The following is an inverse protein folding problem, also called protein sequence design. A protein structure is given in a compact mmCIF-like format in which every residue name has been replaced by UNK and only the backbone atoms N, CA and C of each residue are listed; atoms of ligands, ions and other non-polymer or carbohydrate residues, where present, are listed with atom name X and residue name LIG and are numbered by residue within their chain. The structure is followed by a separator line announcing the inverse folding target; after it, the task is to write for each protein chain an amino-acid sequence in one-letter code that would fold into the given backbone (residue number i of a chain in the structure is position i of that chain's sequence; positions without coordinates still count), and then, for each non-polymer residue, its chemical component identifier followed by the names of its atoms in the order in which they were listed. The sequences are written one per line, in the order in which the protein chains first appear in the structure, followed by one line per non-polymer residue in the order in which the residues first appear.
data_IF_986569966046
#
_entry.id   IF_986569966046
#
_cell.length_a   1.000
_cell.length_b   1.000
_cell.length_c   1.000
_cell.angle_alpha   90.00
_cell.angle_beta   90.00
_cell.angle_gamma   90.00
#
_symmetry.space_group_name_H-M   'P 1'
#
loop_
_entity.id
_entity.type
_entity.pdbx_description
1 polymer ?
#
# COMPACT_ATOMS: atom_id res chain seq x y z
N UNK A 1 14.23 -17.52 -5.23
CA UNK A 1 13.92 -17.00 -4.09
C UNK A 1 12.76 -16.23 -4.36
N UNK A 2 11.54 -16.60 -4.59
CA UNK A 2 10.42 -15.35 -5.01
C UNK A 2 10.60 -14.36 -3.67
N UNK A 3 10.92 -12.86 -4.35
CA UNK A 3 11.06 -12.16 -3.54
C UNK A 3 9.56 -11.84 -2.79
N UNK A 4 8.50 -11.98 -3.54
CA UNK A 4 6.86 -11.64 -2.72
C UNK A 4 6.92 -12.75 -1.38
N UNK A 5 7.58 -13.79 -1.53
CA UNK A 5 7.02 -14.17 0.11
C UNK A 5 8.18 -13.93 1.14
N UNK A 6 9.54 -13.10 0.54
CA UNK A 6 10.40 -12.45 1.83
C UNK A 6 10.94 -11.28 1.88
N UNK A 7 10.12 -10.18 1.02
CA UNK A 7 9.88 -8.84 1.06
C UNK A 7 8.67 -8.61 1.95
N UNK A 8 9.18 -8.14 3.27
CA UNK A 8 8.22 -7.14 3.73
C UNK A 8 8.90 -5.99 4.87
N UNK A 9 7.74 -5.31 5.66
CA UNK A 9 8.05 -4.17 6.84
C UNK A 9 8.32 -5.09 7.63
N UNK A 10 9.25 -4.66 8.67
CA UNK A 10 9.15 -5.69 10.23
C UNK A 10 7.56 -5.55 10.97
N UNK A 11 7.47 -6.32 10.72
CA UNK A 11 6.01 -6.50 11.88
C UNK A 11 6.38 -6.32 12.85
N UNK A 12 5.60 -6.71 13.75
CA UNK A 12 5.37 -6.15 15.24
C UNK A 12 4.66 -5.28 16.33
N UNK A 13 5.01 -5.19 17.52
CA UNK A 13 5.08 -3.95 18.48
C UNK A 13 6.21 -3.98 18.62
N UNK A 14 7.44 -4.37 18.42
CA UNK A 14 8.61 -3.97 19.55
C UNK A 14 9.23 -2.45 18.59
N UNK A 15 10.03 -2.58 19.63
CA UNK A 15 10.64 -0.47 19.15
C UNK A 15 11.49 -0.81 17.88
N UNK A 16 12.15 -1.93 17.06
CA UNK A 16 12.21 -2.29 15.46
C UNK A 16 11.88 -2.30 14.66
N UNK A 17 9.82 -2.26 15.22
CA UNK A 17 8.83 -2.65 14.19
C UNK A 17 8.50 -1.65 13.18
N UNK A 18 8.86 -1.55 12.13
CA UNK A 18 8.12 -0.50 11.36
C UNK A 18 7.34 0.65 11.09
N UNK A 19 6.18 0.10 12.35
CA UNK A 19 5.01 1.07 12.64
C UNK A 19 5.58 1.83 13.70
N UNK A 20 6.76 1.95 14.83
CA UNK A 20 7.36 2.93 15.07
C UNK A 20 8.60 4.02 14.50
N UNK A 21 8.81 3.32 13.32
CA UNK A 21 10.21 3.23 12.59
C UNK A 21 9.52 4.33 11.41
N UNK A 22 8.72 4.38 10.79
CA UNK A 22 8.11 4.55 9.71
C UNK A 22 7.94 6.37 9.43
N UNK A 23 8.43 7.02 10.64
CA UNK A 23 8.21 8.68 10.30
C UNK A 23 8.45 9.52 8.66
N UNK A 24 9.61 8.86 8.11
CA UNK A 24 10.06 9.57 6.85
C UNK A 24 9.08 9.11 5.97
N UNK A 25 8.36 8.05 6.08
CA UNK A 25 6.91 7.46 5.02
C UNK A 25 5.71 8.39 5.50
N UNK A 26 5.74 8.97 6.68
CA UNK A 26 4.76 9.31 7.03
C UNK A 26 4.54 10.86 6.55
N UNK A 27 6.48 11.83 7.02
CA UNK A 27 6.30 12.94 6.20
C UNK A 27 6.49 13.07 4.88
N UNK A 28 6.59 12.25 3.72
CA UNK A 28 6.21 12.12 2.57
C UNK A 28 5.03 11.74 2.16
N UNK A 29 4.31 11.33 2.51
CA UNK A 29 2.55 10.84 2.49
C UNK A 29 2.47 12.35 2.97
N UNK A 30 2.77 13.22 3.58
CA UNK A 30 2.17 14.60 4.61
C UNK A 30 2.41 15.63 3.03
N UNK A 31 3.80 15.14 2.49
CA UNK A 31 4.30 16.37 1.65
C UNK A 31 3.66 16.11 0.24
N UNK A 32 3.20 15.14 -0.17
CA UNK A 32 2.37 15.04 -0.84
C UNK A 32 0.56 15.04 -0.88
N UNK A 33 0.19 15.55 0.34
CA UNK A 33 -1.21 15.52 0.67
C UNK A 33 -2.02 16.59 -0.34
N UNK A 34 -1.08 17.61 -1.04
CA UNK A 34 -1.89 18.63 -1.87
C UNK A 34 -2.51 17.66 -2.86
N UNK A 35 -1.60 17.30 -3.71
CA UNK A 35 -1.82 16.72 -4.62
C UNK A 35 -2.88 15.36 -4.33
N UNK A 36 -2.81 14.49 -3.27
CA UNK A 36 -3.87 13.66 -3.45
C UNK A 36 -4.98 14.22 -2.80
N UNK A 37 -5.22 15.35 -2.56
CA UNK A 37 -6.56 16.36 -1.97
C UNK A 37 -7.20 16.34 -3.70
N UNK A 38 -6.10 17.00 -4.38
CA UNK A 38 -6.71 17.24 -6.13
C UNK A 38 -7.30 16.23 -6.66
N UNK A 39 -6.67 15.33 -6.69
CA UNK A 39 -6.74 13.74 -7.48
C UNK A 39 -8.00 13.18 -6.81
N UNK A 40 -8.40 13.63 -6.02
CA UNK A 40 -9.33 12.77 -5.12
C UNK A 40 -10.79 14.04 -5.43
N UNK A 41 -10.68 15.12 -5.84
CA UNK A 41 -11.37 16.21 -6.25
C UNK A 41 -11.90 16.26 -7.78
N UNK A 42 -10.62 15.59 -8.08
CA UNK A 42 -10.80 15.46 -9.83
C UNK A 42 -11.71 14.22 -10.07
N UNK A 43 -11.71 13.01 -9.17
CA UNK A 43 -12.08 11.70 -9.21
C UNK A 43 -13.33 11.99 -8.65
N UNK A 44 -13.81 13.09 -7.85
CA UNK A 44 -14.83 13.23 -7.08
C UNK A 44 -15.43 13.96 -7.84
N UNK A 45 -15.52 15.23 -9.13
CA UNK A 45 -16.05 15.74 -10.26
C UNK A 45 -16.66 15.00 -10.99
N UNK A 46 -15.52 14.00 -11.54
CA UNK A 46 -16.12 13.05 -12.57
C UNK A 46 -17.39 11.76 -12.42
N UNK A 47 -16.93 11.45 -11.24
CA UNK A 47 -17.96 10.25 -10.45
C UNK A 47 -18.79 10.49 -9.37
N UNK A 48 -19.53 12.01 -9.40
CA UNK A 48 -20.20 11.92 -8.15
C UNK A 48 -21.73 11.63 -9.18
N UNK A 49 -21.73 11.87 -10.16
CA UNK A 49 -23.22 11.55 -10.64
C UNK A 49 -23.66 10.23 -10.94
N UNK A 50 -22.64 9.47 -10.05
CA UNK A 50 -22.47 7.55 -11.21
C UNK A 50 -22.08 6.76 -9.58
N UNK A 51 -21.57 7.73 -8.69
CA UNK A 51 -20.87 7.11 -7.74
C UNK A 51 -21.62 7.14 -6.31
N UNK A 52 -23.15 6.88 -6.39
CA UNK A 52 -24.08 6.77 -5.66
C UNK A 52 -24.42 5.79 -4.47
N UNK A 53 -23.09 4.60 -5.28
CA UNK A 53 -23.49 3.54 -4.13
C UNK A 53 -22.36 3.11 -3.38
N UNK A 54 -21.17 2.60 -3.94
CA UNK A 54 -20.09 2.24 -3.35
C UNK A 54 -18.73 3.06 -3.79
N UNK A 55 -17.87 3.65 -3.15
CA UNK A 55 -16.36 3.87 -3.87
C UNK A 55 -15.22 2.66 -3.15
N UNK A 56 -15.18 1.76 -4.13
CA UNK A 56 -13.98 0.96 -4.30
C UNK A 56 -12.39 1.84 -4.41
N UNK A 57 -11.72 1.58 -2.87
CA UNK A 57 -10.31 2.19 -2.97
C UNK A 57 -9.64 1.27 -2.88
N UNK A 58 -8.32 1.22 -3.14
CA UNK A 58 -7.00 0.34 -2.95
C UNK A 58 -5.77 1.27 -2.43
N UNK A 59 -5.50 0.49 -1.41
CA UNK A 59 -3.38 1.01 -0.98
C UNK A 59 -2.68 -0.09 -1.53
N UNK A 60 -1.82 0.34 -2.08
CA UNK A 60 -0.89 -0.82 -2.99
C UNK A 60 0.56 -0.72 -2.34
N UNK A 61 0.98 -1.69 -1.21
CA UNK A 61 2.11 -1.53 -0.84
C UNK A 61 1.76 -1.18 0.94
N UNK A 62 0.41 -1.26 1.54
CA UNK A 62 -0.44 -0.84 2.83
C UNK A 62 0.86 -0.92 3.72
N UNK A 63 1.72 -1.80 3.86
CA UNK A 63 2.55 -2.49 5.02
C UNK A 63 1.85 -2.06 6.25
N UNK A 64 2.24 -2.34 7.51
CA UNK A 64 1.96 -2.30 8.78
C UNK A 64 1.96 -1.17 9.73
N UNK A 65 1.03 -0.83 10.27
CA UNK A 65 1.07 -0.05 11.65
C UNK A 65 -0.22 1.20 11.29
N UNK A 66 0.30 2.38 11.79
CA UNK A 66 -0.63 3.61 12.30
C UNK A 66 -0.48 4.01 10.37
N UNK A 67 0.87 4.11 9.82
CA UNK A 67 0.62 4.81 8.70
C UNK A 67 -0.43 4.65 7.59
N UNK A 68 -0.88 3.54 7.69
CA UNK A 68 -1.74 2.98 6.30
C UNK A 68 -3.01 3.26 6.71
N UNK A 69 -3.66 3.59 8.34
CA UNK A 69 -5.21 4.38 8.82
C UNK A 69 -4.72 5.69 8.16
N UNK A 70 -3.77 6.34 8.52
CA UNK A 70 -4.01 8.12 8.92
C UNK A 70 -4.06 8.05 6.59
N UNK A 71 -3.63 7.33 5.85
CA UNK A 71 -3.61 7.99 4.33
C UNK A 71 -4.71 7.36 4.31
N UNK A 72 -5.62 6.59 4.67
CA UNK A 72 -7.02 6.07 4.29
C UNK A 72 -8.35 7.12 5.03
N UNK A 73 -7.68 7.31 5.95
CA UNK A 73 -8.72 8.67 7.09
C UNK A 73 -8.40 9.64 6.15
N UNK A 74 -7.14 10.48 5.40
CA UNK A 74 -7.02 11.24 4.67
C UNK A 74 -8.20 11.26 3.37
N UNK A 75 -8.13 10.20 3.10
CA UNK A 75 -8.88 10.09 1.73
C UNK A 75 -10.29 10.01 1.58
N UNK A 76 -10.48 9.10 2.55
CA UNK A 76 -12.03 8.68 3.00
C UNK A 76 -13.13 10.52 3.79
N UNK A 77 -11.77 11.24 4.22
CA UNK A 77 -12.21 12.70 4.51
C UNK A 77 -12.32 13.52 3.23
N UNK A 78 -11.69 13.54 2.83
CA UNK A 78 -11.83 14.80 1.08
C UNK A 78 -12.54 14.09 1.08
N UNK A 79 -13.12 12.61 0.11
CA UNK A 79 -14.33 12.35 -0.61
C UNK A 79 -15.67 12.60 0.38
N UNK A 80 -16.05 11.84 1.93
CA UNK A 80 -17.02 13.04 2.80
C UNK A 80 -16.93 14.38 2.33
N UNK A 81 -16.02 15.27 2.32
CA UNK A 81 -16.16 16.83 2.20
C UNK A 81 -16.24 17.53 0.70
N UNK A 82 -15.94 16.45 -0.48
CA UNK A 82 -16.94 16.54 -1.82
C UNK A 82 -18.00 16.26 -1.79
N UNK A 83 -18.32 15.13 -1.07
CA UNK A 83 -19.54 14.71 -1.49
C UNK A 83 -21.18 15.98 -0.89
N UNK A 84 -20.41 16.39 0.68
CA UNK A 84 -21.38 16.88 1.10
C UNK A 84 -21.14 18.67 0.80
N UNK A 85 -19.99 19.14 0.54
CA UNK A 85 -20.12 20.28 -0.79
C UNK A 85 -20.85 20.16 -2.20
N UNK A 86 -20.74 18.92 -2.86
CA UNK A 86 -21.32 18.83 -3.86
C UNK A 86 -23.15 19.70 -3.74
N UNK A 87 -24.06 18.99 -2.96
CA UNK A 87 -25.60 19.46 -2.90
C UNK A 87 -26.18 17.95 -3.75
N UNK A 88 -25.44 17.25 -3.90
CA UNK A 88 -26.11 16.27 -4.63
C UNK A 88 -26.88 14.81 -4.30
N UNK A 89 -26.32 14.47 -3.19
CA UNK A 89 -26.55 13.41 -1.97
C UNK A 89 -27.28 13.70 -0.84
N UNK A 90 -28.31 12.93 -0.64
CA UNK A 90 -28.65 13.32 1.20
C UNK A 90 -28.02 12.42 1.51
N UNK A 91 -27.18 11.19 1.45
CA UNK A 91 -26.19 10.77 2.00
C UNK A 91 -24.75 10.42 1.66
N UNK A 92 -23.71 9.97 2.50
CA UNK A 92 -22.64 9.26 2.03
C UNK A 92 -22.54 8.37 1.16
N UNK A 93 -22.26 7.87 0.04
CA UNK A 93 -21.37 6.67 -0.72
C UNK A 93 -20.55 5.85 0.29
N UNK A 94 -21.24 4.55 0.19
CA UNK A 94 -20.70 3.62 1.20
C UNK A 94 -19.05 3.51 0.14
N UNK A 95 -17.97 3.10 1.25
CA UNK A 95 -16.16 3.17 1.03
C UNK A 95 -16.40 1.44 1.18
N UNK A 96 -15.70 0.77 0.39
CA UNK A 96 -14.75 -0.16 0.98
C UNK A 96 -13.18 0.16 0.38
N UNK A 97 -12.75 -0.49 0.94
CA UNK A 97 -10.50 -0.26 1.42
C UNK A 97 -10.33 -1.35 0.99
N UNK A 98 -9.30 -2.02 -0.22
CA UNK A 98 -8.44 -3.06 0.04
C UNK A 98 -7.18 -2.23 0.18
N UNK A 99 -6.73 -3.05 1.37
CA UNK A 99 -5.31 -2.61 2.15
C UNK A 99 -4.90 -4.20 0.98
N UNK A 100 -3.55 -3.48 0.28
CA UNK A 100 -3.00 -4.66 -0.69
C UNK A 100 -0.96 -4.36 0.15
N UNK A 101 -0.63 -5.77 0.05
CA UNK A 101 0.32 -6.28 0.58
C UNK A 101 0.56 -7.10 0.31
N UNK A 102 2.54 -7.74 0.36
CA UNK A 102 2.77 -9.42 -0.14
C UNK A 102 2.35 -9.90 1.00
N UNK A 103 1.96 -11.55 0.87
CA UNK A 103 1.30 -12.36 1.25
C UNK A 103 1.75 -12.43 2.77
N UNK A 104 3.25 -12.11 2.94
CA UNK A 104 4.49 -12.11 4.06
C UNK A 104 3.94 -11.10 4.81
N UNK A 105 2.75 -9.87 4.67
CA UNK A 105 2.92 -8.58 6.04
C UNK A 105 1.79 -8.91 6.52
N UNK A 106 1.93 -8.04 7.31
CA UNK A 106 1.90 -8.50 8.91
C UNK A 106 0.25 -7.46 9.24
N UNK A 107 -0.77 -8.30 8.04
CA UNK A 107 -2.27 -8.07 7.96
C UNK A 107 -2.57 -8.06 10.07
N UNK A 108 -2.24 -8.91 10.50
CA UNK A 108 -2.98 -8.86 11.68
C UNK A 108 -3.18 -7.74 12.97
N UNK A 109 -2.18 -7.35 12.35
CA UNK A 109 -2.11 -5.68 13.56
C UNK A 109 -2.95 -4.66 13.51
N UNK A 110 -3.28 -5.02 11.80
CA UNK A 110 -4.12 -3.91 11.07
C UNK A 110 -5.81 -4.46 11.44
N UNK A 111 -6.12 -5.60 11.03
CA UNK A 111 -7.35 -5.98 12.16
C UNK A 111 -7.27 -5.49 13.16
N UNK A 112 -6.44 -5.73 13.91
CA UNK A 112 -6.66 -5.95 15.79
C UNK A 112 -6.84 -4.03 15.82
N UNK A 113 -7.09 -3.19 14.77
CA UNK A 113 -6.50 -1.81 14.91
C UNK A 113 -8.13 -1.39 14.46
N UNK A 114 -8.50 -2.09 13.60
CA UNK A 114 -10.22 -1.38 12.92
C UNK A 114 -11.27 -1.23 13.51
N UNK A 115 -11.70 -1.79 15.02
CA UNK A 115 -12.41 -1.48 16.04
C UNK A 115 -12.16 0.26 16.30
N UNK A 116 -11.19 0.12 16.37
CA UNK A 116 -10.91 1.49 17.16
C UNK A 116 -10.65 2.56 16.00
N UNK A 117 -10.30 2.28 14.74
CA UNK A 117 -10.45 3.12 13.34
C UNK A 117 -12.18 3.32 12.96
N UNK A 118 -13.35 2.41 13.25
CA UNK A 118 -14.23 2.83 13.19
C UNK A 118 -14.97 3.22 13.87
N UNK A 119 -14.18 3.58 15.45
CA UNK A 119 -15.22 4.57 15.96
C UNK A 119 -14.57 5.96 15.78
N UNK A 120 -13.36 6.21 15.27
CA UNK A 120 -12.94 7.67 15.36
C UNK A 120 -13.25 7.50 13.91
N UNK A 121 -13.70 7.03 12.77
CA UNK A 121 -15.08 7.43 11.19
C UNK A 121 -16.30 7.86 11.96
N UNK A 122 -16.52 7.40 13.07
CA UNK A 122 -17.94 7.68 13.29
C UNK A 122 -17.60 8.91 14.19
N UNK A 123 -16.77 9.22 15.10
CA UNK A 123 -16.77 10.04 16.64
C UNK A 123 -16.44 11.89 15.35
N UNK A 124 -14.94 11.58 14.53
CA UNK A 124 -14.67 12.56 14.10
C UNK A 124 -15.15 13.27 12.60
N UNK A 125 -15.53 12.02 12.04
CA UNK A 125 -15.92 12.15 10.66
C UNK A 125 -17.54 12.00 10.62
N UNK A 126 -18.34 11.94 11.68
CA UNK A 126 -19.92 11.18 11.21
C UNK A 126 -20.22 10.22 9.77
N UNK A 127 -19.70 9.45 9.71
CA UNK A 127 -19.96 8.42 8.79
C UNK A 127 -20.90 7.26 10.15
N UNK A 128 -22.06 6.89 9.60
CA UNK A 128 -22.59 5.73 9.96
C UNK A 128 -22.07 4.34 10.28
N UNK A 129 -22.29 3.75 11.12
CA UNK A 129 -21.61 3.09 11.12
C UNK A 129 -21.87 1.35 9.94
N UNK A 130 -21.01 0.79 9.41
CA UNK A 130 -21.36 0.14 8.21
C UNK A 130 -20.99 0.75 7.32
N UNK A 131 -20.82 1.92 6.95
CA UNK A 131 -20.60 3.24 5.93
C UNK A 131 -19.28 2.63 5.09
N UNK A 132 -18.50 2.16 6.07
CA UNK A 132 -16.84 2.19 5.40
C UNK A 132 -16.63 0.31 5.62
N UNK A 133 -16.05 -0.30 4.91
CA UNK A 133 -15.75 -1.97 4.66
C UNK A 133 -14.36 -1.79 4.43
N UNK A 134 -13.04 -2.13 5.19
CA UNK A 134 -11.64 -2.33 5.35
C UNK A 134 -11.48 -4.33 5.15
N UNK A 135 -11.03 -4.23 3.35
CA UNK A 135 -10.73 -5.69 3.49
C UNK A 135 -8.84 -5.46 2.88
N UNK A 136 -8.41 -6.97 3.56
CA UNK A 136 -6.84 -6.89 2.69
C UNK A 136 -7.39 -7.69 1.31
N UNK A 137 -6.18 -7.42 0.47
CA UNK A 137 -6.02 -7.96 -0.86
C UNK A 137 -4.28 -8.51 -0.83
N UNK A 138 -4.15 -9.78 -0.57
CA UNK A 138 -2.78 -10.11 -0.08
C UNK A 138 -2.53 -10.62 -1.66
N UNK A 139 -1.27 -9.89 -2.05
CA UNK A 139 -0.80 -10.47 -3.26
C UNK A 139 0.24 -9.19 -3.61
N UNK A 140 1.51 -9.49 -5.32
CA UNK A 140 2.47 -8.26 -5.67
C UNK A 140 0.97 -7.18 -6.23
N UNK A 141 1.35 -6.46 -6.08
CA UNK A 141 0.48 -6.07 -7.11
C UNK A 141 1.30 -5.63 -8.53
N UNK A 142 2.69 -6.41 -8.94
CA UNK A 142 3.10 -6.58 -10.06
C UNK A 142 2.27 -7.45 -10.68
N UNK A 143 1.48 -8.03 -10.27
CA UNK A 143 0.26 -8.69 -11.01
C UNK A 143 -1.35 -8.45 -10.88
N UNK A 144 -2.29 -9.28 -11.78
CA UNK A 144 -4.22 -8.64 -10.73
C UNK A 144 -3.79 -8.96 -9.77
N UNK A 145 -4.64 -7.67 -9.37
CA UNK A 145 -4.70 -8.16 -7.84
C UNK A 145 -6.86 -8.04 -7.71
N UNK A 146 -7.54 -7.20 -8.74
CA UNK A 146 -8.47 -6.85 -8.84
C UNK A 146 -9.06 -7.18 -10.60
N UNK A 147 -10.31 -7.46 -10.30
CA UNK A 147 -11.12 -7.57 -11.83
C UNK A 147 -11.17 -6.43 -12.73
N UNK A 148 -11.71 -6.23 -13.96
CA UNK A 148 -11.53 -5.59 -14.85
C UNK A 148 -12.77 -4.65 -14.12
N UNK A 149 -12.48 -2.98 -13.58
CA UNK A 149 -13.61 -2.04 -13.61
C UNK A 149 -13.87 -2.01 -12.54
N UNK A 150 -13.59 -3.02 -11.74
CA UNK A 150 -13.50 -2.66 -10.22
C UNK A 150 -13.53 -1.36 -9.38
N UNK A 151 -12.19 -0.94 -9.63
CA UNK A 151 -11.59 0.16 -8.95
C UNK A 151 -11.74 1.45 -8.85
N UNK A 152 -11.90 2.72 -8.29
CA UNK A 152 -12.29 3.63 -8.52
C UNK A 152 -10.90 4.62 -8.05
N UNK A 153 -10.37 4.31 -7.07
CA UNK A 153 -9.58 5.09 -6.79
C UNK A 153 -8.07 4.31 -6.10
N UNK A 154 -6.66 4.37 -6.46
CA UNK A 154 -5.72 3.55 -6.27
C UNK A 154 -4.69 4.11 -5.82
N UNK A 155 -3.77 4.62 -4.55
CA UNK A 155 -3.28 5.14 -3.45
C UNK A 155 -2.17 4.21 -3.61
N UNK A 156 -1.24 4.36 -3.45
CA UNK A 156 0.51 3.95 -3.25
C UNK A 156 1.36 4.96 -2.96
N UNK A 157 2.33 4.55 -1.88
CA UNK A 157 3.28 5.49 -1.75
C UNK A 157 4.82 4.25 -0.84
N UNK A 158 5.94 4.69 -1.14
CA UNK A 158 6.81 4.04 -0.99
C UNK A 158 6.58 2.29 -1.34
N UNK A 159 6.09 1.99 -1.91
CA UNK A 159 5.64 0.79 -2.11
C UNK A 159 6.41 0.48 -4.05
N UNK A 160 6.16 1.21 -5.03
CA UNK A 160 6.42 0.95 -6.29
C UNK A 160 8.44 0.81 -6.64
N UNK A 161 8.64 1.49 -5.55
CA UNK A 161 10.31 1.14 -5.73
C UNK A 161 11.06 -0.16 -5.77
N UNK A 162 9.97 -0.88 -5.33
CA UNK A 162 10.31 -3.01 -5.01
C UNK A 162 10.31 -3.40 -6.07
N UNK A 163 11.17 -3.85 -6.76
CA UNK A 163 11.18 -4.46 -7.99
C UNK A 163 10.45 -5.88 -7.81
N UNK A 164 9.66 -6.50 -8.92
CA UNK A 164 9.49 -8.01 -8.70
C UNK A 164 10.37 -8.58 -8.52
N UNK A 165 11.81 -8.33 -8.66
CA UNK A 165 12.93 -9.46 -8.74
C UNK A 165 14.36 -8.41 -8.71
N UNK A 166 15.21 -9.10 -8.56
CA UNK A 166 16.68 -8.63 -8.81
C UNK A 166 16.64 -8.19 -9.99
N UNK A 167 17.58 -7.25 -10.44
CA UNK A 167 17.31 -7.26 -12.10
C UNK A 167 18.50 -8.71 -12.22
N UNK A 168 17.94 -9.06 -13.55
CA UNK A 168 18.03 -10.14 -14.52
C UNK A 168 19.51 -10.14 -15.13
N UNK A 169 20.46 -9.18 -14.98
CA UNK A 169 21.53 -8.90 -15.60
C UNK A 169 22.93 -9.79 -13.81
N UNK A 170 22.15 -9.15 -13.13
CA UNK A 170 22.79 -9.85 -11.92
C UNK A 170 22.61 -11.48 -11.41
N UNK A 171 21.51 -11.64 -12.09
CA UNK A 171 21.31 -13.54 -11.34
C UNK A 171 21.78 -14.20 -11.94
N UNK A 172 22.62 -13.51 -13.26
CA UNK A 172 23.63 -15.05 -13.65
C UNK A 172 24.66 -14.56 -13.62
N UNK A 173 25.29 -15.57 -12.73
CA UNK A 173 26.10 -16.30 -12.99
C UNK A 173 27.93 -16.00 -13.08
N UNK A 174 28.07 -14.60 -12.80
CA UNK A 174 30.06 -14.30 -12.89
C UNK A 174 30.95 -14.46 -11.67
N UNK A 175 30.14 -14.73 -10.40
CA UNK A 175 30.50 -14.92 -9.34
C UNK A 175 31.76 -16.55 -9.66
N UNK A 176 31.41 -17.08 -10.63
CA UNK A 176 32.08 -18.67 -10.96
C UNK A 176 33.10 -18.19 -11.38
N UNK A 177 33.34 -17.68 -12.23
CA UNK A 177 34.23 -17.11 -13.34
C UNK A 177 35.44 -16.65 -12.46
N UNK A 178 35.44 -15.68 -11.61
CA UNK A 178 36.79 -15.30 -10.80
C UNK A 178 37.10 -16.25 -9.95
N UNK A 179 36.27 -17.71 -9.10
CA UNK A 179 37.14 -19.15 -8.72
C UNK A 179 37.54 -19.57 -9.72
N UNK A 180 37.11 -20.04 -10.45
CA UNK A 180 37.86 -20.54 -12.00
C UNK A 180 38.90 -20.43 -12.30
N UNK A 181 39.16 -18.74 -13.10
CA UNK A 181 40.26 -17.95 -13.23
C UNK A 181 41.56 -18.34 -12.38
N UNK A 182 41.64 -17.66 -10.92
CA UNK A 182 42.20 -17.82 -9.86
C UNK A 182 42.75 -19.43 -9.32
N UNK A 183 41.89 -20.39 -9.99
CA UNK A 183 42.40 -21.77 -9.43
C UNK A 183 42.88 -22.74 -10.64
N UNK A 184 42.83 -21.87 -11.48
CA UNK A 184 43.90 -22.20 -12.94
C UNK A 184 45.32 -21.39 -13.54
N UNK A 185 44.82 -20.31 -12.50
CA UNK A 185 46.56 -19.53 -12.32
C UNK A 185 47.38 -20.20 -11.11
N UNK A 186 46.47 -20.62 -9.97
CA UNK A 186 47.52 -21.20 -9.00
C UNK A 186 47.92 -22.71 -9.47
N UNK A 187 47.31 -23.42 -10.70
CA UNK A 187 47.59 -25.08 -11.24
C UNK A 187 48.75 -24.59 -11.92
N UNK A 188 48.96 -23.33 -12.87
CA UNK A 188 49.92 -23.21 -13.78
C UNK A 188 51.38 -22.59 -12.84
N UNK A 189 50.99 -22.22 -11.76
CA UNK A 189 52.87 -21.78 -10.72
C UNK A 189 53.07 -22.80 -10.09
N UNK A 190 52.59 -23.78 -10.02
CA UNK A 190 53.15 -24.83 -9.00
C UNK A 190 53.61 -26.09 -10.18
N UNK A 191 53.50 -26.32 -11.22
CA UNK A 191 54.42 -26.92 -12.54
C UNK A 191 55.29 -26.32 -13.44
N UNK A 192 55.91 -25.32 -12.61
CA UNK A 192 57.27 -24.51 -13.03
C UNK A 192 58.52 -24.91 -12.00
#
# INVERSE_FOLDING_TARGET
MEVQQVLHMKGGEDHASYAKNSSCQRLASMKVSSALKQSIQEFCRVNLPAAAGCINIADLGCASGPNTFLVIQDIIENINREFRESNIYLELPSIQVFLNDLVSNEFNSIFRSLPNFYQRLGDYYGRSPGSCFIAAMPGSFHGRLFPDNSMHFVYSSYSLHWLSQVPSGLVSGDHRRFATEQRQHLHRKNKS
#
